data_IF_441997988259
#
_entry.id   IF_441997988259
#
_cell.length_a   1.000
_cell.length_b   1.000
_cell.length_c   1.000
_cell.angle_alpha   90.00
_cell.angle_beta   90.00
_cell.angle_gamma   90.00
#
_symmetry.space_group_name_H-M   'P 1'
#
loop_
_entity.id
_entity.type
_entity.pdbx_description
1 polymer ?
#
# COMPACT_ATOMS: atom_id res chain seq x y z
N UNK A 1 13.02 8.69 -27.91
CA UNK A 1 13.05 8.81 -26.42
C UNK A 1 13.92 7.25 -25.84
N UNK A 2 14.84 7.77 -24.72
CA UNK A 2 15.89 6.45 -24.38
C UNK A 2 14.90 5.54 -23.56
N UNK A 3 15.29 4.33 -23.65
CA UNK A 3 14.36 3.14 -22.78
C UNK A 3 13.91 3.61 -21.04
N UNK A 4 15.01 4.54 -20.95
CA UNK A 4 15.27 4.84 -19.40
C UNK A 4 14.42 6.05 -19.05
N UNK A 5 13.86 7.00 -20.12
CA UNK A 5 12.84 8.09 -19.95
C UNK A 5 11.52 7.28 -20.02
N UNK A 6 11.24 6.01 -20.76
CA UNK A 6 10.08 5.42 -20.55
C UNK A 6 9.75 4.56 -19.25
N UNK A 7 10.54 3.56 -19.20
CA UNK A 7 10.53 3.13 -17.38
C UNK A 7 10.34 4.37 -16.25
N UNK A 8 10.96 5.58 -16.65
CA UNK A 8 10.91 6.42 -15.20
C UNK A 8 9.17 7.18 -15.39
N UNK A 9 8.88 7.26 -16.31
CA UNK A 9 7.34 7.47 -17.03
C UNK A 9 6.54 6.41 -16.41
N UNK A 10 7.12 5.17 -16.47
CA UNK A 10 5.92 4.11 -16.23
C UNK A 10 6.04 4.08 -14.66
N UNK A 11 7.37 4.35 -14.07
CA UNK A 11 7.26 4.08 -12.23
C UNK A 11 6.32 5.53 -11.63
N UNK A 12 6.91 6.73 -12.65
CA UNK A 12 5.68 7.68 -11.95
C UNK A 12 4.38 7.91 -12.10
N UNK A 13 3.61 6.94 -13.28
CA UNK A 13 2.60 7.15 -13.39
C UNK A 13 1.87 5.92 -12.49
N UNK A 14 3.33 4.40 -12.22
CA UNK A 14 2.29 3.73 -11.37
C UNK A 14 1.93 4.23 -9.71
N UNK A 15 3.55 5.28 -9.68
CA UNK A 15 3.10 5.96 -8.29
C UNK A 15 1.74 7.11 -8.10
N UNK A 16 1.31 7.60 -9.15
CA UNK A 16 0.39 8.49 -8.81
C UNK A 16 -0.95 7.68 -9.02
N UNK A 17 -0.95 6.62 -9.86
CA UNK A 17 -2.25 5.58 -9.91
C UNK A 17 -2.21 4.64 -8.28
N UNK A 18 -1.28 4.86 -7.32
CA UNK A 18 -1.11 4.44 -5.97
C UNK A 18 -1.50 5.80 -5.34
N UNK A 19 -1.24 6.73 -5.47
CA UNK A 19 -2.06 7.72 -4.87
C UNK A 19 -3.13 7.76 -5.15
N UNK A 20 -3.47 7.96 -5.91
CA UNK A 20 -5.20 8.18 -6.74
C UNK A 20 -5.79 6.83 -6.00
N UNK A 21 -5.28 5.78 -5.97
CA UNK A 21 -6.18 4.45 -5.20
C UNK A 21 -6.48 4.71 -3.61
N UNK A 22 -5.36 5.46 -2.98
CA UNK A 22 -4.80 5.75 -1.41
C UNK A 22 -5.92 7.18 -1.48
N UNK A 23 -6.10 8.16 -2.31
CA UNK A 23 -7.25 8.97 -1.77
C UNK A 23 -8.80 8.62 -2.24
N UNK A 24 -8.95 8.05 -3.05
CA UNK A 24 -10.22 7.66 -3.66
C UNK A 24 -10.50 6.64 -2.28
N UNK A 25 -9.90 5.43 -1.78
CA UNK A 25 -9.87 4.81 -1.41
C UNK A 25 -10.15 4.86 -0.13
N UNK A 26 -9.13 5.81 0.09
CA UNK A 26 -9.43 6.61 1.88
C UNK A 26 -10.75 7.02 2.13
N UNK A 27 -11.38 7.59 1.44
CA UNK A 27 -12.98 8.42 1.38
C UNK A 27 -13.54 7.50 2.12
N UNK A 28 -13.72 6.17 0.88
CA UNK A 28 -14.58 4.85 1.42
C UNK A 28 -14.20 3.99 3.14
N UNK A 29 -13.03 4.35 2.94
CA UNK A 29 -12.42 3.73 4.13
C UNK A 29 -12.78 4.37 5.64
N UNK A 30 -12.94 5.69 5.24
CA UNK A 30 -13.27 6.54 6.63
C UNK A 30 -14.72 6.50 6.95
N UNK A 31 -15.41 5.72 6.50
CA UNK A 31 -17.21 5.40 6.34
C UNK A 31 -16.78 4.27 7.19
N UNK A 32 -15.81 3.29 7.13
CA UNK A 32 -15.96 2.28 7.70
C UNK A 32 -15.80 2.93 9.44
N UNK A 33 -16.33 1.21 9.91
CA UNK A 33 -15.85 1.75 11.92
C UNK A 33 -14.70 1.48 12.63
N UNK A 34 -14.34 2.32 13.35
CA UNK A 34 -13.12 2.43 13.88
C UNK A 34 -12.13 1.11 14.41
N UNK A 35 -12.96 -0.18 14.98
CA UNK A 35 -12.68 -1.44 15.15
C UNK A 35 -12.24 -2.41 13.77
N UNK A 36 -13.20 -1.89 13.02
CA UNK A 36 -12.67 -2.66 11.58
C UNK A 36 -11.58 -2.30 10.53
N UNK A 37 -11.60 -0.81 11.07
CA UNK A 37 -10.26 0.04 10.28
C UNK A 37 -9.36 -0.39 10.86
N UNK A 38 -8.98 -0.40 12.35
CA UNK A 38 -8.22 -0.85 13.12
C UNK A 38 -7.14 -2.15 12.79
N UNK A 39 -8.31 -3.37 12.37
CA UNK A 39 -7.81 -4.48 12.83
C UNK A 39 -7.50 -5.10 11.15
N UNK A 40 -7.86 -4.41 10.29
CA UNK A 40 -7.55 -3.84 9.12
C UNK A 40 -5.94 -3.48 8.85
N UNK A 41 -5.62 -2.24 9.33
CA UNK A 41 -4.55 -1.57 9.53
C UNK A 41 -3.24 -2.51 10.10
N UNK A 42 -3.38 -3.01 11.45
CA UNK A 42 -2.75 -4.41 11.85
C UNK A 42 -2.57 -5.77 11.16
N UNK A 43 -3.36 -5.87 10.39
CA UNK A 43 -3.52 -7.18 9.14
C UNK A 43 -2.16 -6.75 8.47
N UNK A 44 -2.88 -5.59 7.93
CA UNK A 44 -1.86 -4.96 6.61
C UNK A 44 -0.54 -4.74 7.08
N UNK A 45 -0.25 -4.20 8.33
CA UNK A 45 1.10 -3.96 8.90
C UNK A 45 2.03 -5.19 8.91
N UNK A 46 0.92 -6.21 9.41
CA UNK A 46 1.54 -7.71 9.93
C UNK A 46 2.34 -8.31 8.28
N UNK A 47 1.52 -8.29 7.28
CA UNK A 47 1.80 -8.79 5.93
C UNK A 47 2.66 -8.10 5.37
N UNK A 48 2.69 -6.74 5.75
CA UNK A 48 3.55 -5.96 4.98
C UNK A 48 4.89 -5.95 5.76
N UNK A 49 5.26 -6.21 7.20
CA UNK A 49 6.57 -6.90 7.28
C UNK A 49 7.03 -8.12 6.99
N UNK A 50 6.08 -9.05 6.86
CA UNK A 50 6.33 -10.29 6.65
C UNK A 50 6.58 -10.88 5.30
N UNK A 51 6.42 -9.74 4.39
CA UNK A 51 6.22 -9.75 2.92
C UNK A 51 7.34 -9.20 2.71
N UNK A 52 7.77 -8.00 3.47
CA UNK A 52 9.34 -7.27 3.12
C UNK A 52 10.22 -8.54 3.90
N UNK A 53 10.33 -8.79 5.21
CA UNK A 53 11.36 -9.85 5.68
C UNK A 53 11.86 -10.84 4.31
N UNK A 54 10.25 -11.51 3.97
CA UNK A 54 10.48 -12.27 2.95
C UNK A 54 11.19 -12.35 1.53
N UNK A 55 11.02 -10.90 0.86
CA UNK A 55 10.94 -10.33 0.14
C UNK A 55 12.92 -10.27 0.40
N UNK A 56 12.86 -9.61 1.56
CA UNK A 56 14.91 -9.40 1.43
C UNK A 56 15.50 -10.68 1.53
N UNK A 57 15.01 -11.84 1.93
CA UNK A 57 15.55 -13.33 1.50
C UNK A 57 15.73 -13.87 0.11
N UNK A 58 14.49 -13.72 -0.30
CA UNK A 58 14.01 -14.83 -1.06
C UNK A 58 14.04 -13.88 -2.84
N UNK A 59 13.71 -12.31 -2.81
CA UNK A 59 13.79 -12.08 -3.76
C UNK A 59 12.68 -12.10 -5.06
N UNK A 60 11.65 -12.87 -4.58
CA UNK A 60 10.74 -13.50 -5.65
C UNK A 60 9.97 -12.10 -5.87
N UNK A 61 9.63 -12.18 -6.96
CA UNK A 61 8.55 -10.66 -7.71
C UNK A 61 6.77 -11.17 -6.86
N UNK A 62 6.69 -12.08 -6.53
CA UNK A 62 5.17 -12.05 -5.96
C UNK A 62 5.50 -11.58 -4.57
N UNK A 63 6.50 -11.49 -4.06
CA UNK A 63 6.55 -11.22 -2.94
C UNK A 63 6.70 -9.33 -2.71
N UNK A 64 7.36 -8.97 -3.65
CA UNK A 64 7.39 -7.41 -4.30
C UNK A 64 5.43 -6.76 -3.85
N UNK A 65 5.14 -8.00 -5.05
CA UNK A 65 3.27 -7.50 -5.65
C UNK A 65 3.13 -7.64 -3.93
N UNK A 66 3.13 -8.01 -3.18
CA UNK A 66 2.46 -8.77 -1.76
C UNK A 66 2.52 -7.56 -0.68
N UNK A 67 3.72 -7.57 -1.10
CA UNK A 67 4.77 -5.92 0.02
C UNK A 67 3.83 -5.15 -0.30
N UNK A 68 3.90 -4.64 -1.68
CA UNK A 68 3.45 -3.09 -2.06
C UNK A 68 1.96 -2.79 -2.02
N UNK A 69 1.24 -4.17 -2.13
CA UNK A 69 -0.40 -4.26 -1.53
C UNK A 69 -0.37 -3.84 -0.18
N UNK A 70 0.16 -4.55 0.42
CA UNK A 70 -0.16 -4.75 1.95
C UNK A 70 0.23 -3.10 2.36
N UNK A 71 1.33 -2.63 1.75
CA UNK A 71 1.69 -1.29 2.15
C UNK A 71 0.38 0.05 2.05
N UNK A 72 0.08 -0.40 0.65
CA UNK A 72 -0.82 0.63 0.49
C UNK A 72 -2.48 0.61 1.02
N UNK A 73 -2.62 -0.85 1.62
CA UNK A 73 -3.97 -1.07 2.37
C UNK A 73 -3.47 -0.63 3.97
N UNK A 74 -2.26 -0.77 4.32
CA UNK A 74 -1.93 0.22 5.74
C UNK A 74 -1.65 1.69 5.40
N UNK A 75 -1.12 2.03 4.15
CA UNK A 75 -1.62 3.71 4.29
C UNK A 75 -3.16 4.41 4.13
N UNK A 76 -4.19 3.49 3.61
CA UNK A 76 -5.33 3.77 3.17
C UNK A 76 -5.94 3.83 4.71
N UNK A 77 -5.93 2.69 5.57
CA UNK A 77 -6.00 2.59 6.67
C UNK A 77 -5.33 3.39 7.73
N UNK A 78 -4.58 4.00 7.87
CA UNK A 78 -2.88 4.46 8.62
C UNK A 78 -3.77 5.87 8.94
N UNK A 79 -4.77 7.10 8.26
CA UNK A 79 -5.05 8.12 8.38
C UNK A 79 -6.61 8.05 9.01
N UNK A 80 -6.11 7.06 10.16
CA UNK A 80 -7.85 7.01 11.14
C UNK A 80 -7.44 7.86 12.25
N UNK A 81 -7.95 9.09 11.78
CA UNK A 81 -8.48 10.03 13.00
C UNK A 81 -9.09 8.99 14.19
N UNK A 82 -8.14 8.94 15.46
CA UNK A 82 -9.10 8.61 16.62
C UNK A 82 -9.77 10.06 16.67
N UNK A 83 -11.03 9.97 16.12
CA UNK A 83 -12.23 10.84 16.95
C UNK A 83 -11.87 10.32 18.44
N UNK A 84 -11.45 10.66 19.17
CA UNK A 84 -11.25 10.87 20.73
C UNK A 84 -11.54 12.02 21.09
#
# INVERSE_FOLDING_TARGET
MNDTTKEIFLYALTFIGLLAVIFVGGRYVQRLPSHIKKKINQISFGVAAASGILLYIFHYAVLLYLFLVSLVCFFLFFNYKEEG
#
